data_IF_624800165015
#
_entry.id   IF_624800165015
#
_cell.length_a   1.000
_cell.length_b   1.000
_cell.length_c   1.000
_cell.angle_alpha   90.00
_cell.angle_beta   90.00
_cell.angle_gamma   90.00
#
_symmetry.space_group_name_H-M   'P 1'
#
loop_
_entity.id
_entity.type
_entity.pdbx_description
1 polymer ?
#
# COMPACT_ATOMS: atom_id res chain seq x y z
N UNK A 1 -16.99 26.86 -2.12
CA UNK A 1 -16.04 26.46 -0.81
C UNK A 1 -15.10 28.08 -0.75
N UNK A 2 -14.45 28.39 0.17
CA UNK A 2 -13.44 29.01 0.26
C UNK A 2 -12.12 28.25 -0.15
N UNK A 3 -10.55 29.28 -0.64
CA UNK A 3 -9.59 28.97 -1.15
C UNK A 3 -9.10 27.92 -0.27
N UNK A 4 -9.03 28.23 1.10
CA UNK A 4 -8.57 28.00 2.82
C UNK A 4 -9.37 26.57 3.05
N UNK A 5 -10.75 26.39 2.63
CA UNK A 5 -11.20 25.00 2.80
C UNK A 5 -10.84 23.86 2.12
N UNK A 6 -11.02 24.00 0.75
CA UNK A 6 -9.95 22.89 -0.13
C UNK A 6 -8.86 22.85 -0.04
N UNK A 7 -7.62 23.51 0.45
CA UNK A 7 -6.52 23.18 1.44
C UNK A 7 -6.39 22.31 2.27
N UNK A 8 -7.29 22.49 2.99
CA UNK A 8 -7.32 21.82 4.76
C UNK A 8 -7.63 20.78 4.15
N UNK A 9 -8.68 20.69 3.27
CA UNK A 9 -9.35 19.36 2.99
C UNK A 9 -7.77 17.94 2.02
N UNK A 10 -7.21 18.98 1.63
CA UNK A 10 -6.00 18.18 0.34
C UNK A 10 -5.09 17.50 1.35
N UNK A 11 -4.65 18.48 2.60
CA UNK A 11 -4.23 18.38 3.59
C UNK A 11 -4.36 16.96 4.26
N UNK A 12 -5.31 16.88 4.66
CA UNK A 12 -6.18 15.84 5.52
C UNK A 12 -6.22 14.96 4.64
N UNK A 13 -6.77 14.70 3.42
CA UNK A 13 -6.61 13.26 2.75
C UNK A 13 -5.13 13.28 2.76
N UNK A 14 -3.97 14.05 2.16
CA UNK A 14 -2.89 13.23 2.39
C UNK A 14 -2.52 12.70 3.35
N UNK A 15 -2.80 13.19 4.67
CA UNK A 15 -2.30 12.54 5.91
C UNK A 15 -2.94 11.03 6.43
N UNK A 16 -4.17 11.08 5.49
CA UNK A 16 -4.55 9.84 5.77
C UNK A 16 -3.81 8.76 4.76
N UNK A 17 -3.34 9.00 3.52
CA UNK A 17 -2.91 8.43 2.30
C UNK A 17 -1.19 7.96 3.46
N UNK A 18 -1.17 9.19 3.91
CA UNK A 18 0.27 8.78 4.13
C UNK A 18 0.49 7.40 5.75
N UNK A 19 -0.87 7.83 6.30
CA UNK A 19 -0.80 6.59 7.66
C UNK A 19 -1.20 5.33 6.97
N UNK A 20 -1.91 5.01 6.00
CA UNK A 20 -1.77 3.59 4.87
C UNK A 20 -0.44 3.42 5.04
N UNK A 21 0.30 4.12 3.96
CA UNK A 21 1.57 4.22 3.85
C UNK A 21 2.72 3.29 4.94
N UNK A 22 2.33 4.22 5.70
CA UNK A 22 3.39 3.30 6.85
C UNK A 22 2.77 2.49 6.95
N UNK A 23 1.89 2.05 7.44
CA UNK A 23 1.14 0.94 7.45
C UNK A 23 1.67 -0.06 7.21
N UNK A 24 0.98 -0.08 6.23
CA UNK A 24 2.03 -0.98 4.67
C UNK A 24 3.49 -1.67 4.45
N UNK A 25 3.81 -0.31 4.40
CA UNK A 25 5.35 -0.62 4.44
C UNK A 25 5.78 -1.39 5.70
N UNK A 26 5.11 -0.92 7.62
CA UNK A 26 5.60 -1.36 8.03
C UNK A 26 5.12 -2.91 8.14
N UNK A 27 4.49 -3.43 7.65
CA UNK A 27 4.00 -4.76 7.59
C UNK A 27 4.68 -5.28 6.64
N UNK A 28 4.74 -4.84 5.24
CA UNK A 28 5.92 -5.35 4.63
C UNK A 28 7.34 -5.59 5.26
N UNK A 29 7.87 -4.96 5.84
CA UNK A 29 9.39 -4.98 6.26
C UNK A 29 9.06 -6.08 7.24
N UNK A 30 7.95 -5.92 8.56
CA UNK A 30 8.22 -6.99 9.01
C UNK A 30 7.73 -8.47 8.88
N UNK A 31 6.92 -8.73 7.98
CA UNK A 31 6.59 -10.49 7.73
C UNK A 31 7.51 -10.51 6.85
N UNK A 32 8.20 -9.74 6.09
CA UNK A 32 9.16 -10.51 4.70
C UNK A 32 10.31 -11.33 5.56
N UNK A 33 10.43 -11.04 6.61
CA UNK A 33 11.34 -11.55 7.55
C UNK A 33 10.69 -12.71 8.38
N UNK A 34 9.19 -13.37 8.38
CA UNK A 34 8.84 -14.31 8.64
C UNK A 34 8.45 -15.28 7.81
N UNK A 35 9.11 -15.50 6.37
CA UNK A 35 8.64 -16.59 5.41
C UNK A 35 9.99 -17.00 5.41
N UNK A 36 9.74 -18.56 5.46
CA UNK A 36 10.75 -19.26 5.58
C UNK A 36 10.00 -20.69 4.18
N UNK A 37 11.42 -21.53 3.57
CA UNK A 37 11.21 -22.94 3.26
C UNK A 37 11.26 -22.56 1.42
N UNK A 38 11.14 -23.71 0.73
CA UNK A 38 11.66 -23.37 -0.38
C UNK A 38 11.59 -22.28 -1.87
N UNK A 39 10.44 -22.18 -1.95
CA UNK A 39 9.66 -20.72 -2.06
C UNK A 39 9.44 -19.25 -1.71
N UNK A 40 10.54 -19.59 -0.26
CA UNK A 40 10.43 -18.47 0.39
C UNK A 40 11.45 -17.01 0.26
N UNK A 41 12.35 -17.42 -1.01
CA UNK A 41 13.43 -15.89 -0.95
C UNK A 41 12.85 -15.82 -2.23
N UNK A 42 11.99 -15.73 -3.04
CA UNK A 42 11.30 -15.20 -4.30
C UNK A 42 10.04 -14.34 -3.96
N UNK A 43 9.74 -14.91 -2.34
CA UNK A 43 8.18 -14.22 -2.18
C UNK A 43 8.93 -12.89 -1.23
N UNK A 44 9.70 -13.41 -0.22
CA UNK A 44 10.65 -12.75 0.45
C UNK A 44 11.28 -11.04 -0.32
N UNK A 45 11.26 -11.67 -1.47
CA UNK A 45 12.13 -10.66 -2.49
C UNK A 45 10.92 -9.95 -2.92
N UNK A 46 10.27 -10.27 -3.57
CA UNK A 46 8.56 -9.51 -3.85
C UNK A 46 8.28 -8.52 -2.49
N UNK A 47 7.92 -9.30 -1.11
CA UNK A 47 7.51 -8.27 -0.21
C UNK A 47 8.05 -7.51 -0.02
N UNK A 48 10.19 -7.55 -0.13
CA UNK A 48 10.90 -6.43 0.12
C UNK A 48 10.85 -5.58 -1.15
N UNK A 49 10.24 -6.00 -2.24
CA UNK A 49 10.19 -4.73 -3.87
C UNK A 49 9.12 -3.69 -3.09
N UNK A 50 8.17 -4.27 -2.54
CA UNK A 50 6.75 -3.56 -2.40
C UNK A 50 6.94 -3.02 -1.29
N UNK A 51 7.31 -3.08 -0.18
CA UNK A 51 8.06 -2.27 0.98
C UNK A 51 9.13 -1.18 0.49
N UNK A 52 9.71 -1.40 -0.66
CA UNK A 52 10.31 -0.05 -1.18
C UNK A 52 9.76 0.78 -2.33
N UNK A 53 8.67 0.86 -2.48
CA UNK A 53 7.99 1.09 -3.25
C UNK A 53 7.11 1.68 -2.50
N UNK A 54 6.59 1.26 -1.07
CA UNK A 54 5.60 2.40 -0.22
C UNK A 54 6.76 3.48 0.58
N UNK A 55 8.12 3.11 0.48
CA UNK A 55 9.06 4.13 0.84
C UNK A 55 9.13 5.31 -0.31
N UNK A 56 8.69 5.14 -1.61
CA UNK A 56 8.48 6.23 -2.74
C UNK A 56 7.54 6.91 -2.66
N UNK A 57 6.13 6.41 -1.97
CA UNK A 57 4.61 6.83 -2.04
C UNK A 57 4.64 7.58 -0.70
N UNK A 58 5.25 7.38 -0.04
CA UNK A 58 5.44 8.10 1.49
C UNK A 58 5.57 9.42 1.38
N UNK A 59 6.96 9.40 0.66
CA UNK A 59 8.15 10.19 -0.08
C UNK A 59 7.52 10.97 -0.87
N UNK A 60 6.61 10.72 -1.86
CA UNK A 60 6.04 11.58 -2.34
C UNK A 60 4.95 12.66 -1.39
N UNK A 61 4.14 11.89 -0.61
CA UNK A 61 3.22 12.33 0.06
C UNK A 61 3.30 13.34 0.95
N UNK A 62 4.29 13.32 1.33
CA UNK A 62 5.59 14.05 2.70
C UNK A 62 5.64 15.33 1.39
N UNK A 63 6.50 14.69 0.84
CA UNK A 63 7.15 16.54 -0.68
C UNK A 63 5.47 17.26 -0.72
N UNK A 64 4.36 16.83 -0.76
CA UNK A 64 3.44 17.48 -1.20
C UNK A 64 2.53 17.97 -0.01
N UNK A 65 2.49 17.86 1.22
CA UNK A 65 2.30 18.40 2.41
C UNK A 65 3.23 19.07 2.78
N UNK A 66 4.48 19.32 2.69
CA UNK A 66 5.35 20.20 3.25
C UNK A 66 5.34 21.62 1.92
N UNK A 67 4.68 21.29 0.90
CA UNK A 67 4.80 22.09 -0.25
C UNK A 67 3.40 23.31 -0.41
N UNK A 68 2.46 22.20 0.64
CA UNK A 68 1.31 23.22 1.41
C UNK A 68 1.64 23.59 2.64
N UNK A 69 2.73 23.55 3.13
CA UNK A 69 3.39 24.24 4.41
C UNK A 69 2.71 23.48 5.69
N UNK A 70 2.26 22.13 5.48
CA UNK A 70 1.42 21.49 6.31
C UNK A 70 2.61 20.63 6.47
N UNK A 71 2.89 20.41 8.40
CA UNK A 71 3.37 18.70 8.70
C UNK A 71 3.13 17.42 8.31
N UNK A 72 3.45 16.53 7.53
CA UNK A 72 3.34 15.52 8.02
C UNK A 72 2.93 14.80 9.39
N UNK A 73 2.37 14.12 9.36
CA UNK A 73 1.53 13.22 10.14
C UNK A 73 3.07 12.04 10.58
N UNK A 74 3.46 12.34 11.82
CA UNK A 74 4.47 11.30 12.47
C UNK A 74 4.37 10.29 13.08
N UNK A 75 2.68 9.85 13.34
CA UNK A 75 2.09 8.48 13.84
C UNK A 75 2.01 7.56 12.84
N UNK A 76 2.66 6.33 13.71
CA UNK A 76 2.25 5.06 13.23
C UNK A 76 1.24 4.03 13.90
N UNK A 77 0.72 3.22 12.87
CA UNK A 77 -0.52 2.43 13.20
C UNK A 77 0.13 1.21 13.85
N UNK A 78 -0.53 0.36 14.84
CA UNK A 78 -0.60 -0.85 15.22
C UNK A 78 -0.03 -2.10 14.30
N UNK A 79 0.87 -2.55 13.90
CA UNK A 79 1.02 -3.46 13.35
C UNK A 79 0.05 -4.96 13.84
N UNK A 80 -0.97 -5.11 13.05
CA UNK A 80 -1.96 -6.93 13.40
C UNK A 80 -0.39 -7.54 13.41
N UNK A 81 -0.93 -8.56 14.17
CA UNK A 81 -0.28 -10.26 15.02
C UNK A 81 -0.76 -10.74 13.71
N UNK A 82 -0.40 -11.54 13.15
CA UNK A 82 -0.54 -12.09 12.57
C UNK A 82 0.02 -13.70 12.69
N UNK A 83 -0.30 -14.80 12.73
CA UNK A 83 0.20 -16.34 13.26
C UNK A 83 0.11 -16.83 11.20
N UNK A 84 0.91 -17.82 11.39
CA UNK A 84 1.30 -18.66 10.54
C UNK A 84 -0.08 -19.53 10.10
N UNK A 85 -0.41 -19.97 8.96
CA UNK A 85 0.74 -19.98 7.93
C UNK A 85 0.80 -18.37 7.11
N UNK A 86 1.71 -18.79 5.83
CA UNK A 86 2.25 -17.32 5.24
C UNK A 86 0.99 -17.16 4.65
N UNK A 87 0.15 -17.59 4.25
CA UNK A 87 -1.43 -17.48 3.50
C UNK A 87 -2.37 -16.08 4.18
N UNK A 88 -2.04 -16.22 5.73
CA UNK A 88 -2.60 -14.86 6.61
C UNK A 88 -1.96 -13.89 6.33
N UNK A 89 -0.43 -13.99 6.14
CA UNK A 89 0.38 -13.17 5.58
C UNK A 89 0.06 -12.24 4.33
N UNK A 90 -0.17 -13.16 3.07
CA UNK A 90 -0.48 -12.89 1.92
C UNK A 90 -1.95 -11.92 1.60
N UNK A 91 -3.07 -12.60 2.89
CA UNK A 91 -4.16 -12.24 3.18
C UNK A 91 -4.31 -10.67 3.68
N UNK A 92 -3.42 -10.63 4.82
CA UNK A 92 -3.44 -9.30 5.10
C UNK A 92 -2.56 -8.36 4.19
N UNK A 93 -1.60 -8.37 3.37
CA UNK A 93 -1.60 -7.67 2.25
C UNK A 93 -2.15 -7.28 1.50
N UNK A 94 -3.21 -8.36 1.08
CA UNK A 94 -3.92 -8.42 0.14
C UNK A 94 -5.00 -7.03 0.42
N UNK A 95 -5.57 -7.29 1.48
CA UNK A 95 -6.64 -6.67 1.89
C UNK A 95 -5.66 -4.77 2.66
N UNK A 96 -4.85 -4.56 2.46
CA UNK A 96 -4.34 -3.75 2.88
C UNK A 96 -4.22 -3.01 1.54
N UNK A 97 -3.98 -3.19 0.46
CA UNK A 97 -3.52 -2.75 -0.96
C UNK A 97 -5.02 -2.84 -1.69
N UNK A 98 -5.87 -3.72 -1.11
CA UNK A 98 -7.29 -2.83 -1.68
C UNK A 98 -7.54 -1.94 -1.05
N UNK A 99 -7.86 -2.31 0.09
CA UNK A 99 -7.56 -0.18 0.98
C UNK A 99 -6.89 1.12 -0.05
N UNK A 100 -5.76 0.47 -0.42
CA UNK A 100 -4.97 1.27 -0.97
C UNK A 100 -5.58 2.08 -2.14
N UNK A 101 -5.88 0.89 -2.80
CA UNK A 101 -6.25 1.32 -4.31
C UNK A 101 -7.98 2.22 -3.97
N UNK A 102 -8.42 1.23 -3.22
CA UNK A 102 -9.97 2.32 -2.89
C UNK A 102 -9.45 3.57 -2.08
N UNK A 103 -8.55 3.61 -1.18
CA UNK A 103 -8.16 5.46 -0.73
C UNK A 103 -7.59 6.20 -1.44
N UNK A 104 -7.05 5.45 -2.45
CA UNK A 104 -6.36 6.81 -3.62
C UNK A 104 -7.26 6.79 -5.11
N UNK A 105 -8.05 5.83 -5.05
CA UNK A 105 -9.17 5.99 -6.30
C UNK A 105 -10.14 7.38 -5.39
N UNK A 106 -10.20 7.57 -4.08
CA UNK A 106 -11.59 8.68 -3.39
C UNK A 106 -10.81 9.74 -3.47
N UNK A 107 -9.18 9.64 -3.08
CA UNK A 107 -8.58 10.76 -3.31
C UNK A 107 -7.80 11.46 -4.52
N UNK A 108 -8.14 10.88 -5.86
CA UNK A 108 -8.01 11.41 -7.07
C UNK A 108 -9.42 11.87 -7.44
N UNK A 109 -10.81 11.27 -7.00
CA UNK A 109 -11.90 12.06 -7.84
C UNK A 109 -12.22 12.98 -6.76
N UNK A 110 -11.62 13.29 -5.36
CA UNK A 110 -11.49 14.51 -4.39
C UNK A 110 -11.15 15.45 -5.22
N UNK A 111 -9.71 15.23 -5.63
CA UNK A 111 -8.52 16.44 -6.51
C UNK A 111 -9.74 16.92 -7.73
N UNK A 112 -10.37 15.83 -8.22
CA UNK A 112 -11.12 16.23 -9.88
C UNK A 112 -12.36 17.07 -9.52
N UNK A 113 -13.10 16.94 -8.42
CA UNK A 113 -14.18 17.41 -7.92
C UNK A 113 -13.78 19.04 -7.38
N UNK A 114 -12.44 18.99 -6.94
CA UNK A 114 -11.89 20.25 -6.48
C UNK A 114 -11.48 21.12 -7.41
N UNK A 115 -11.31 20.65 -8.72
CA UNK A 115 -10.94 21.12 -9.65
C UNK A 115 -9.95 22.09 -9.97
N UNK A 116 -8.85 22.38 -8.75
CA UNK A 116 -8.11 23.71 -8.77
C UNK A 116 -6.71 23.03 -9.30
N UNK A 117 -6.51 24.11 -10.25
CA UNK A 117 -5.18 23.59 -11.11
C UNK A 117 -3.53 23.51 -10.44
N UNK A 118 -3.71 24.13 -9.13
CA UNK A 118 -3.06 23.92 -8.34
C UNK A 118 -2.36 22.84 -7.87
N UNK A 119 -3.20 21.61 -8.08
CA UNK A 119 -3.45 20.36 -7.07
C UNK A 119 -2.97 18.78 -8.90
N UNK A 120 -2.80 20.10 -9.77
CA UNK A 120 -2.96 18.93 -11.16
C UNK A 120 -1.69 17.99 -11.04
N UNK A 121 -0.65 17.93 -10.55
CA UNK A 121 0.43 17.53 -10.24
C UNK A 121 0.56 16.36 -9.58
N UNK A 122 0.14 17.31 -7.87
CA UNK A 122 -0.31 16.03 -6.98
C UNK A 122 -1.39 14.66 -7.23
N UNK A 123 -2.75 15.23 -8.25
CA UNK A 123 -3.64 14.54 -9.20
C UNK A 123 -3.34 13.47 -9.84
N UNK A 124 -1.54 13.14 -10.53
CA UNK A 124 -1.28 13.04 -11.64
C UNK A 124 -0.46 11.97 -11.00
N UNK A 125 0.37 12.21 -9.52
CA UNK A 125 1.08 11.53 -9.09
C UNK A 125 0.66 10.14 -8.37
N UNK A 126 -0.77 11.13 -7.36
CA UNK A 126 -1.80 9.93 -7.03
C UNK A 126 -2.05 8.71 -7.95
N UNK A 127 -2.87 9.35 -9.03
CA UNK A 127 -2.81 8.09 -10.30
C UNK A 127 -1.68 7.19 -10.44
N UNK A 128 -0.75 7.58 -10.78
CA UNK A 128 0.39 6.98 -10.73
C UNK A 128 0.53 5.64 -9.85
N UNK A 129 0.63 6.36 -8.37
CA UNK A 129 0.91 5.71 -7.19
C UNK A 129 -0.45 4.54 -7.03
N UNK A 130 -1.89 4.88 -7.69
CA UNK A 130 -3.32 4.01 -7.74
C UNK A 130 -2.85 3.27 -8.63
N UNK A 131 -2.17 3.44 -9.58
CA UNK A 131 -1.66 2.26 -10.66
C UNK A 131 -0.20 1.45 -10.10
N UNK A 132 0.08 1.71 -9.41
CA UNK A 132 0.95 0.53 -8.72
C UNK A 132 0.30 -0.05 -7.74
N UNK A 133 -0.68 0.47 -6.94
CA UNK A 133 -1.57 0.01 -5.66
C UNK A 133 -2.22 -1.58 -6.65
N UNK A 134 -2.35 -1.10 -7.57
CA UNK A 134 -3.33 -2.10 -8.39
C UNK A 134 -2.93 -2.97 -8.99
N UNK A 135 -1.25 -3.10 -9.13
CA UNK A 135 -0.08 -4.00 -9.56
C UNK A 135 -0.06 -4.68 -8.44
N UNK A 136 0.45 -4.51 -7.14
CA UNK A 136 0.54 -4.93 -6.24
C UNK A 136 -0.78 -6.02 -5.59
N UNK A 137 -1.68 -5.19 -5.73
CA UNK A 137 -2.71 -6.12 -5.64
C UNK A 137 -3.02 -7.48 -6.52
N UNK A 138 -2.73 -6.69 -7.73
CA UNK A 138 -2.99 -8.38 -8.75
C UNK A 138 -1.36 -9.45 -8.15
N UNK A 139 -0.88 -8.91 -8.13
CA UNK A 139 0.71 -9.88 -7.65
C UNK A 139 0.57 -10.57 -6.64
N UNK A 140 -0.03 -10.02 -5.64
CA UNK A 140 -0.60 -10.76 -3.78
C UNK A 140 -1.50 -11.86 -4.92
N UNK A 141 -2.76 -11.37 -5.38
CA UNK A 141 -3.26 -12.53 -5.62
C UNK A 141 -2.80 -13.75 -6.62
N UNK A 142 -1.95 -13.41 -7.24
CA UNK A 142 -1.09 -14.61 -7.64
C UNK A 142 -0.53 -15.36 -6.82
N UNK A 143 -0.09 -14.56 -5.93
CA UNK A 143 1.20 -15.76 -4.64
C UNK A 143 0.06 -16.53 -3.95
N UNK A 144 -0.82 -16.01 -3.67
CA UNK A 144 -2.14 -16.47 -2.83
C UNK A 144 -2.79 -17.29 -3.92
N UNK A 145 -2.83 -17.77 -5.03
CA UNK A 145 -3.42 -18.82 -5.92
C UNK A 145 -2.76 -19.80 -5.95
N UNK A 146 -1.43 -19.50 -6.09
CA UNK A 146 0.09 -20.36 -6.39
C UNK A 146 -0.23 -21.08 -4.67
N UNK A 147 -0.73 -20.63 -3.32
CA UNK A 147 -0.51 -21.33 -2.51
C UNK A 147 -1.21 -22.28 -2.20
N UNK A 148 -2.48 -21.48 -2.61
CA UNK A 148 -3.72 -22.45 -2.48
C UNK A 148 -3.72 -24.46 -3.49
N UNK A 149 -2.65 -23.77 -4.63
CA UNK A 149 -2.48 -24.87 -5.40
C UNK A 149 -1.62 -25.67 -4.90
N UNK A 150 -0.88 -25.31 -4.19
CA UNK A 150 0.23 -26.15 -3.66
C UNK A 150 0.08 -26.74 -2.25
N UNK A 151 -0.65 -26.28 -1.60
CA UNK A 151 -1.12 -26.75 -0.36
C UNK A 151 -2.40 -27.93 -0.63
N UNK A 152 -2.82 -27.89 -1.69
CA UNK A 152 -3.88 -29.02 -2.33
C UNK A 152 -3.01 -30.25 -3.11
N UNK A 153 -1.66 -29.76 -3.46
CA UNK A 153 -0.47 -30.67 -3.65
C UNK A 153 0.14 -31.73 -2.90
N UNK A 154 0.30 -30.85 -1.90
CA UNK A 154 1.07 -31.39 -0.80
C UNK A 154 -0.06 -32.33 -0.05
N UNK A 155 -0.96 -32.54 -0.08
CA UNK A 155 -2.13 -33.49 0.03
C UNK A 155 -2.08 -34.56 -0.48
N UNK A 156 -1.43 -34.60 -1.91
CA UNK A 156 -1.37 -35.64 -2.73
C UNK A 156 0.06 -36.17 -2.75
N UNK A 157 0.89 -35.45 -2.42
CA UNK A 157 2.98 -35.65 -2.10
C UNK A 157 3.55 -34.80 -3.21
N UNK A 158 3.01 -34.06 -3.35
CA UNK A 158 4.03 -33.38 -4.79
C UNK A 158 4.60 -31.96 -3.70
N UNK A 159 6.02 -32.14 -3.62
CA UNK A 159 6.70 -30.80 -3.12
C UNK A 159 6.95 -29.49 -4.56
N UNK A 160 6.50 -28.58 -3.85
CA UNK A 160 6.25 -27.53 -5.05
C UNK A 160 6.27 -27.28 -6.40
#
# INVERSE_FOLDING_TARGET
MTFSDSTSDVINLLNKLLLDEYLQRDVYETYSHYIFGLCSISLQKHLIDHRNEEDKHITTLQRYLMSLRAEPLVKRLEIPVIEPPITNILLLDFELEKSAVKNYSEAVAALEEIGDSQFTALRVDLENILVQEQEHTHDLMQWLRTEVSSNESDAKGKIC
#
